data_IF_748037485436
#
_entry.id   IF_748037485436
#
_cell.length_a   1.000
_cell.length_b   1.000
_cell.length_c   1.000
_cell.angle_alpha   90.00
_cell.angle_beta   90.00
_cell.angle_gamma   90.00
#
_symmetry.space_group_name_H-M   'P 1'
#
loop_
_entity.id
_entity.type
_entity.pdbx_description
1 polymer ?
#
# COMPACT_ATOMS: atom_id res chain seq x y z
N UNK A 1 64.92 60.84 -10.45
CA UNK A 1 65.68 60.80 -12.15
C UNK A 1 65.54 60.43 -13.05
N UNK A 2 65.47 61.76 -13.84
CA UNK A 2 64.97 61.34 -15.26
C UNK A 2 64.17 60.48 -16.08
N UNK A 3 63.38 60.38 -17.42
CA UNK A 3 62.61 61.63 -17.82
C UNK A 3 62.40 60.91 -19.45
N UNK A 4 60.60 61.19 -19.62
CA UNK A 4 60.54 60.82 -21.36
C UNK A 4 60.86 60.21 -22.32
N UNK A 5 59.83 59.28 -23.45
CA UNK A 5 58.29 60.20 -23.82
C UNK A 5 58.29 59.18 -25.03
N UNK A 6 56.77 58.68 -25.23
CA UNK A 6 55.58 59.64 -25.91
C UNK A 6 54.51 58.77 -26.34
N UNK A 7 53.58 59.65 -26.04
CA UNK A 7 52.08 60.10 -27.23
C UNK A 7 51.50 58.70 -28.14
N UNK A 8 50.31 58.78 -28.31
CA UNK A 8 49.10 59.59 -28.56
C UNK A 8 47.66 58.65 -28.29
N UNK A 9 46.63 59.25 -27.83
CA UNK A 9 45.30 58.92 -27.95
C UNK A 9 44.36 57.90 -29.01
N UNK A 10 43.26 57.04 -28.78
CA UNK A 10 42.11 57.78 -28.15
C UNK A 10 40.94 56.70 -27.73
N UNK A 11 39.95 57.36 -26.65
CA UNK A 11 38.79 56.81 -26.10
C UNK A 11 37.78 56.37 -26.82
N UNK A 12 37.09 55.52 -27.04
CA UNK A 12 35.46 55.65 -27.15
C UNK A 12 34.60 54.37 -26.20
N UNK A 13 34.13 54.74 -25.09
CA UNK A 13 32.43 54.53 -24.76
C UNK A 13 31.68 54.18 -25.04
N UNK A 14 31.35 52.85 -26.30
CA UNK A 14 30.17 52.90 -26.64
C UNK A 14 28.99 52.74 -25.61
N UNK A 15 28.21 53.38 -25.52
CA UNK A 15 26.84 54.10 -25.04
C UNK A 15 25.42 52.72 -25.52
N UNK A 16 24.42 52.23 -24.38
CA UNK A 16 23.61 51.04 -24.72
C UNK A 16 22.40 52.10 -25.70
N UNK A 17 22.07 51.47 -26.47
CA UNK A 17 20.80 51.79 -26.95
C UNK A 17 19.41 51.19 -27.16
N UNK A 18 18.74 51.14 -26.60
CA UNK A 18 17.30 50.37 -26.39
C UNK A 18 16.42 51.07 -28.06
N UNK A 19 16.51 49.70 -28.74
CA UNK A 19 15.23 49.86 -30.05
C UNK A 19 14.49 49.16 -29.90
N UNK A 20 13.32 49.67 -29.96
CA UNK A 20 11.58 48.74 -29.57
C UNK A 20 11.37 48.15 -31.36
N UNK A 21 11.07 47.21 -30.36
CA UNK A 21 10.43 46.59 -31.75
C UNK A 21 9.18 46.73 -32.21
N UNK A 22 8.76 47.02 -33.17
CA UNK A 22 7.36 47.89 -33.71
C UNK A 22 7.79 46.75 -35.37
N UNK A 23 7.01 46.43 -35.62
CA UNK A 23 6.28 45.63 -36.44
C UNK A 23 7.22 45.33 -38.00
N UNK A 24 7.49 44.12 -38.29
CA UNK A 24 7.89 43.66 -39.60
C UNK A 24 7.17 43.17 -40.31
N UNK A 25 6.41 43.53 -41.78
CA UNK A 25 5.31 42.26 -42.56
C UNK A 25 6.55 41.51 -43.33
N UNK A 26 5.63 40.43 -43.15
CA UNK A 26 5.43 39.47 -44.10
C UNK A 26 5.72 39.71 -45.61
N UNK A 27 7.00 39.56 -46.30
CA UNK A 27 7.34 39.44 -47.58
C UNK A 27 8.55 39.32 -47.79
N UNK A 28 9.27 38.34 -48.07
CA UNK A 28 10.44 38.43 -48.64
C UNK A 28 10.36 37.18 -49.78
N UNK A 29 10.13 37.60 -51.24
CA UNK A 29 10.39 36.60 -52.21
C UNK A 29 11.46 36.01 -51.95
N UNK A 30 11.41 34.58 -52.62
CA UNK A 30 12.77 33.54 -52.78
C UNK A 30 13.49 33.79 -53.92
N UNK A 31 15.08 34.35 -53.92
CA UNK A 31 16.01 34.08 -54.63
C UNK A 31 16.39 33.59 -55.76
N UNK A 32 16.81 33.35 -56.75
CA UNK A 32 16.49 32.88 -58.34
C UNK A 32 17.80 31.27 -58.41
N UNK A 33 17.87 30.47 -57.03
CA UNK A 33 18.93 29.36 -56.88
C UNK A 33 17.99 28.37 -56.46
N UNK A 34 17.00 28.28 -56.70
CA UNK A 34 16.32 26.96 -56.18
C UNK A 34 15.18 26.53 -56.97
N UNK A 35 15.78 25.18 -57.91
CA UNK A 35 15.46 24.81 -58.82
C UNK A 35 15.61 23.47 -58.73
N UNK A 36 14.55 22.43 -58.73
CA UNK A 36 15.04 20.87 -58.05
C UNK A 36 15.42 20.27 -56.98
N UNK A 37 14.33 20.63 -56.22
CA UNK A 37 14.41 19.86 -54.73
C UNK A 37 12.83 20.02 -54.11
N UNK A 38 12.17 19.25 -54.58
CA UNK A 38 10.75 19.18 -53.93
C UNK A 38 10.65 18.48 -52.83
N UNK A 39 11.26 19.18 -51.26
CA UNK A 39 10.88 18.89 -50.16
C UNK A 39 9.16 19.02 -50.33
N UNK A 40 8.99 17.83 -50.21
CA UNK A 40 7.37 17.71 -49.67
C UNK A 40 7.05 17.90 -47.78
N UNK A 41 7.85 19.01 -47.64
CA UNK A 41 7.41 19.01 -46.16
C UNK A 41 6.28 18.45 -45.85
N UNK A 42 6.05 17.79 -45.59
CA UNK A 42 4.82 16.69 -44.93
C UNK A 42 4.47 17.43 -44.38
N UNK A 43 2.79 18.45 -44.26
CA UNK A 43 2.34 19.01 -43.11
C UNK A 43 2.46 18.29 -42.18
N UNK A 44 2.96 19.15 -40.67
CA UNK A 44 3.35 18.51 -39.63
C UNK A 44 1.90 18.09 -39.18
N UNK A 45 2.19 16.80 -38.41
CA UNK A 45 1.33 15.71 -38.20
C UNK A 45 0.24 17.07 -37.09
N UNK A 46 -0.97 16.75 -36.95
CA UNK A 46 -1.68 18.30 -36.24
C UNK A 46 -1.47 17.55 -34.91
N UNK A 47 -1.10 16.87 -34.49
CA UNK A 47 -0.91 16.16 -32.97
C UNK A 47 -0.11 16.43 -33.15
N UNK A 48 1.10 16.32 -33.66
CA UNK A 48 2.90 16.72 -33.32
C UNK A 48 2.60 18.53 -32.65
N UNK A 49 1.96 19.29 -33.76
CA UNK A 49 2.18 20.74 -33.31
C UNK A 49 1.03 20.95 -31.84
N UNK A 50 0.03 20.15 -31.59
CA UNK A 50 -0.52 20.56 -30.45
C UNK A 50 0.25 19.41 -29.43
N UNK A 51 1.17 18.88 -29.49
CA UNK A 51 1.97 18.32 -28.45
C UNK A 51 3.05 19.06 -27.78
N UNK A 52 3.17 20.13 -28.70
CA UNK A 52 4.72 20.80 -28.43
C UNK A 52 4.24 22.13 -27.82
N UNK A 53 3.10 22.13 -27.64
CA UNK A 53 2.28 23.87 -27.04
C UNK A 53 2.15 22.46 -25.06
N UNK A 54 2.15 21.76 -24.99
CA UNK A 54 2.42 21.48 -23.53
C UNK A 54 3.73 21.42 -22.61
N UNK A 55 3.95 21.98 -21.89
CA UNK A 55 4.46 21.85 -20.09
C UNK A 55 4.70 20.85 -19.57
N UNK A 56 5.39 20.76 -18.69
CA UNK A 56 5.61 19.66 -17.75
C UNK A 56 4.40 19.16 -17.22
N UNK A 57 3.14 19.42 -17.03
CA UNK A 57 2.25 19.21 -16.59
C UNK A 57 1.68 18.48 -17.38
N UNK A 58 1.77 17.53 -18.75
CA UNK A 58 1.64 16.63 -19.77
C UNK A 58 2.54 15.05 -18.70
N UNK A 59 3.89 15.61 -18.49
CA UNK A 59 4.40 14.62 -18.01
C UNK A 59 3.92 14.00 -16.68
N UNK A 60 3.23 14.76 -15.60
CA UNK A 60 2.78 14.46 -14.40
C UNK A 60 1.57 13.70 -14.53
N UNK A 61 0.69 14.21 -15.56
CA UNK A 61 -0.68 13.44 -15.88
C UNK A 61 -0.27 11.71 -16.72
N UNK A 62 1.10 11.75 -17.20
CA UNK A 62 1.29 10.32 -18.00
C UNK A 62 1.81 9.95 -16.72
N UNK A 63 2.83 9.80 -15.70
CA UNK A 63 3.54 9.60 -14.67
C UNK A 63 2.19 9.07 -13.36
N UNK A 64 1.26 10.00 -13.11
CA UNK A 64 0.04 9.73 -12.45
C UNK A 64 -0.76 8.82 -13.02
N UNK A 65 -1.28 8.75 -14.27
CA UNK A 65 -1.66 7.65 -15.40
C UNK A 65 -1.42 6.33 -15.21
N UNK A 66 -0.05 6.17 -14.98
CA UNK A 66 0.65 4.80 -15.14
C UNK A 66 0.66 4.53 -13.56
N UNK A 67 0.76 5.37 -12.90
CA UNK A 67 0.46 4.82 -11.29
C UNK A 67 -0.63 4.38 -10.85
N UNK A 68 -1.79 4.77 -11.31
CA UNK A 68 -3.07 4.27 -11.37
C UNK A 68 -3.41 2.85 -11.94
N UNK A 69 -2.75 2.61 -13.55
CA UNK A 69 -2.74 1.68 -13.98
C UNK A 69 -2.18 0.49 -13.26
N UNK A 70 -0.93 0.87 -12.44
CA UNK A 70 0.03 -0.14 -11.93
C UNK A 70 -0.30 -0.83 -10.59
N UNK A 71 -1.54 0.63 -9.83
CA UNK A 71 -2.17 -0.45 -8.67
C UNK A 71 -2.97 -0.94 -9.35
N UNK A 72 -4.35 -0.52 -9.68
CA UNK A 72 -5.35 -1.42 -10.68
C UNK A 72 -4.61 -2.78 -11.14
N UNK A 73 -3.74 -3.02 -11.69
CA UNK A 73 -3.08 -4.25 -12.27
C UNK A 73 -2.35 -4.76 -11.07
N UNK A 74 -1.84 -4.35 -10.28
CA UNK A 74 -0.54 -5.48 -9.28
C UNK A 74 -2.10 -5.51 -8.22
N UNK A 75 -2.31 -4.63 -7.79
CA UNK A 75 -3.67 -5.55 -6.49
C UNK A 75 -4.71 -5.90 -6.88
N UNK A 76 -5.47 -5.08 -8.40
CA UNK A 76 -6.37 -6.35 -8.91
C UNK A 76 -6.67 -6.97 -9.74
N UNK A 77 -5.94 -7.18 -10.60
CA UNK A 77 -5.92 -8.29 -11.68
C UNK A 77 -4.79 -9.49 -10.80
N UNK A 78 -3.75 -8.55 -9.99
CA UNK A 78 -2.91 -9.57 -9.39
C UNK A 78 -3.41 -10.06 -8.56
N UNK A 79 -4.17 -9.72 -7.62
CA UNK A 79 -4.90 -10.59 -6.81
C UNK A 79 -5.81 -11.23 -7.41
N UNK A 80 -6.72 -11.17 -8.23
CA UNK A 80 -8.00 -12.02 -8.97
C UNK A 80 -6.97 -13.18 -9.25
N UNK A 81 -5.80 -13.02 -10.16
CA UNK A 81 -4.78 -14.31 -9.97
C UNK A 81 -4.59 -14.91 -9.31
N UNK A 82 -4.15 -14.10 -8.18
CA UNK A 82 -3.33 -14.69 -6.86
C UNK A 82 -4.75 -16.12 -6.09
N UNK A 83 -5.98 -14.63 -5.58
CA UNK A 83 -6.61 -15.76 -5.32
C UNK A 83 -7.26 -17.05 -6.16
N UNK A 84 -7.40 -16.81 -7.23
CA UNK A 84 -8.05 -17.81 -7.98
C UNK A 84 -6.92 -19.31 -8.29
N UNK A 85 -5.97 -18.78 -8.17
CA UNK A 85 -5.07 -19.74 -8.36
C UNK A 85 -4.70 -20.95 -6.99
N UNK A 86 -4.94 -19.91 -5.97
CA UNK A 86 -5.13 -20.82 -4.44
C UNK A 86 -5.83 -21.41 -4.28
N UNK A 87 -7.69 -21.28 -4.83
CA UNK A 87 -8.73 -21.87 -5.25
C UNK A 87 -8.51 -22.94 -5.84
N UNK A 88 -7.81 -22.74 -7.08
CA UNK A 88 -7.75 -23.92 -8.26
C UNK A 88 -6.96 -25.23 -7.42
N UNK A 89 -5.47 -24.57 -6.71
CA UNK A 89 -4.82 -25.49 -6.30
C UNK A 89 -4.78 -26.46 -5.49
N UNK A 90 -5.87 -26.16 -4.50
CA UNK A 90 -6.05 -26.56 -3.34
C UNK A 90 -5.13 -26.67 -2.15
N UNK A 91 -3.83 -26.08 -2.88
CA UNK A 91 -2.84 -26.32 -2.05
C UNK A 91 -2.78 -24.71 -1.16
N UNK A 92 -1.82 -24.96 0.17
CA UNK A 92 -1.42 -23.82 0.59
C UNK A 92 -0.56 -22.93 0.09
N UNK A 93 0.13 -23.20 -0.56
CA UNK A 93 0.80 -22.15 -1.47
C UNK A 93 0.32 -22.52 -3.05
N UNK A 94 0.27 -21.49 -3.52
CA UNK A 94 0.03 -21.30 -5.20
C UNK A 94 1.06 -21.55 -5.91
N UNK A 95 1.00 -22.19 -6.61
CA UNK A 95 2.41 -22.11 -7.52
C UNK A 95 2.54 -20.74 -8.11
N UNK A 96 3.64 -19.77 -7.94
CA UNK A 96 3.86 -18.47 -7.99
C UNK A 96 4.52 -18.56 -9.37
N UNK A 97 4.98 -18.92 -10.23
CA UNK A 97 5.71 -19.37 -11.30
C UNK A 97 4.06 -18.97 -12.56
N UNK A 98 3.26 -20.13 -12.01
CA UNK A 98 2.42 -19.50 -12.78
C UNK A 98 0.84 -18.72 -12.58
N UNK A 99 1.38 -17.76 -11.34
CA UNK A 99 0.91 -16.78 -11.06
C UNK A 99 1.38 -15.48 -12.06
N UNK A 100 2.31 -15.74 -11.55
CA UNK A 100 3.17 -14.34 -12.21
C UNK A 100 3.24 -14.17 -13.84
N UNK A 101 3.05 -15.26 -14.61
CA UNK A 101 3.08 -15.87 -16.20
C UNK A 101 1.79 -15.17 -16.06
N UNK A 102 0.32 -15.45 -15.30
CA UNK A 102 -0.74 -15.49 -15.80
C UNK A 102 -0.54 -13.99 -15.71
N UNK A 103 -0.13 -13.52 -14.37
CA UNK A 103 0.52 -11.91 -14.19
C UNK A 103 0.48 -10.95 -15.43
N UNK A 104 1.35 -11.63 -15.89
CA UNK A 104 2.18 -10.68 -17.05
C UNK A 104 1.37 -11.03 -18.65
N UNK A 105 1.18 -12.14 -18.95
CA UNK A 105 0.48 -12.36 -19.85
C UNK A 105 -0.97 -11.10 -19.81
N UNK A 106 -1.60 -10.94 -18.92
CA UNK A 106 -3.23 -10.26 -18.86
C UNK A 106 -2.89 -8.52 -19.02
N UNK A 107 -1.50 -8.60 -18.04
CA UNK A 107 -1.21 -7.27 -17.88
C UNK A 107 -0.66 -6.75 -19.67
N UNK A 108 -0.10 -7.56 -19.97
CA UNK A 108 -0.15 -6.81 -21.74
C UNK A 108 -1.06 -7.27 -22.54
N UNK A 109 -2.03 -7.90 -22.12
CA UNK A 109 -3.41 -7.96 -23.27
C UNK A 109 -4.23 -6.47 -22.46
N UNK A 110 -4.02 -6.24 -21.48
CA UNK A 110 -4.71 -4.89 -20.80
C UNK A 110 -4.28 -3.75 -21.23
N UNK A 111 -2.82 -3.15 -21.90
CA UNK A 111 -2.50 -2.77 -22.06
C UNK A 111 -2.52 -2.52 -23.99
N UNK A 112 -2.57 -3.63 -24.77
CA UNK A 112 -2.47 -3.67 -25.86
C UNK A 112 -3.99 -3.28 -26.55
N UNK A 113 -4.47 -4.27 -25.78
CA UNK A 113 -6.26 -3.68 -26.55
C UNK A 113 -6.76 -2.47 -26.14
N UNK A 114 -6.41 -1.86 -24.31
CA UNK A 114 -7.41 -1.34 -24.49
C UNK A 114 -6.67 0.26 -24.96
N UNK A 115 -4.93 0.65 -25.64
CA UNK A 115 -4.72 1.62 -26.12
C UNK A 115 -5.01 1.18 -26.95
N UNK A 116 -4.73 -0.07 -27.78
CA UNK A 116 -5.13 -0.29 -29.48
C UNK A 116 -6.29 0.11 -29.80
N UNK A 117 -7.29 -0.42 -29.01
CA UNK A 117 -8.69 0.09 -29.64
C UNK A 117 -9.32 1.78 -29.25
N UNK A 118 -9.07 2.12 -28.38
CA UNK A 118 -9.29 3.25 -27.75
C UNK A 118 -8.19 4.76 -27.36
N UNK A 119 -7.24 4.13 -27.38
CA UNK A 119 -6.20 5.03 -26.94
C UNK A 119 -5.92 5.55 -25.55
N UNK A 120 -6.96 4.68 -24.70
CA UNK A 120 -7.24 5.05 -23.36
C UNK A 120 -6.64 3.89 -22.38
N UNK A 121 -6.26 3.66 -21.44
CA UNK A 121 -5.96 3.06 -19.93
C UNK A 121 -7.12 3.97 -19.27
N UNK A 122 -7.30 2.43 -18.16
CA UNK A 122 -7.94 3.31 -16.98
C UNK A 122 -7.33 4.83 -16.23
N UNK A 123 -5.92 4.65 -15.97
CA UNK A 123 -5.90 5.71 -15.72
C UNK A 123 -5.47 6.80 -16.50
N UNK A 124 -5.25 6.63 -17.65
CA UNK A 124 -5.18 7.98 -18.61
C UNK A 124 -6.51 8.68 -18.87
N UNK A 125 -7.91 7.32 -18.66
CA UNK A 125 -9.26 7.91 -18.74
C UNK A 125 -9.86 8.87 -17.67
N UNK A 126 -8.95 8.55 -16.61
CA UNK A 126 -9.14 9.24 -14.99
C UNK A 126 -8.26 10.35 -15.58
N UNK A 127 -7.70 10.59 -16.19
CA UNK A 127 -6.64 11.96 -16.14
C UNK A 127 -6.86 12.88 -17.40
N UNK A 128 -8.26 12.18 -18.23
CA UNK A 128 -8.56 12.70 -19.29
C UNK A 128 -7.22 12.86 -20.24
N UNK A 129 -6.32 12.33 -20.58
CA UNK A 129 -5.43 12.26 -21.24
C UNK A 129 -5.59 10.98 -22.65
N UNK A 130 -5.68 11.03 -23.98
CA UNK A 130 -5.78 10.18 -24.86
C UNK A 130 -4.49 10.05 -25.48
N UNK A 131 -3.92 8.64 -26.00
CA UNK A 131 -3.25 8.53 -26.66
C UNK A 131 -3.95 8.49 -28.39
N UNK A 132 -3.48 9.67 -29.43
CA UNK A 132 -3.72 9.15 -30.59
C UNK A 132 -2.78 9.24 -31.89
N UNK A 133 -2.84 8.55 -33.18
CA UNK A 133 -2.35 8.78 -34.12
C UNK A 133 -1.98 10.60 -34.27
N UNK A 134 -1.46 10.84 -35.58
CA UNK A 134 -1.08 12.29 -36.10
C UNK A 134 -2.19 13.17 -36.67
N UNK A 135 -3.25 12.29 -36.92
CA UNK A 135 -4.37 13.07 -37.42
C UNK A 135 -5.19 13.17 -35.94
N UNK A 136 -5.50 12.74 -34.98
CA UNK A 136 -6.04 12.58 -33.42
C UNK A 136 -7.04 11.09 -33.02
N UNK A 137 -6.92 10.48 -34.22
CA UNK A 137 -7.91 9.12 -34.18
C UNK A 137 -7.17 7.95 -32.54
N UNK A 138 -7.59 7.43 -32.71
CA UNK A 138 -6.81 6.24 -32.21
C UNK A 138 -5.82 5.22 -32.56
N UNK A 139 -5.09 4.85 -32.10
CA UNK A 139 -3.60 4.61 -33.00
C UNK A 139 -3.57 3.41 -33.58
N UNK A 140 -4.60 2.24 -33.24
CA UNK A 140 -4.92 0.88 -33.74
C UNK A 140 -4.27 0.00 -33.32
N UNK A 141 -4.14 -1.09 -33.34
CA UNK A 141 -3.72 -2.74 -32.23
C UNK A 141 -2.19 -2.49 -33.02
N UNK A 142 -1.83 -2.21 -33.93
CA UNK A 142 -0.37 -2.12 -34.43
C UNK A 142 0.68 -1.50 -33.78
N UNK A 143 -0.04 0.00 -33.75
CA UNK A 143 0.92 0.92 -33.10
C UNK A 143 0.75 0.57 -31.39
N UNK A 144 -0.15 0.05 -31.13
CA UNK A 144 -0.33 -0.27 -29.48
C UNK A 144 1.01 -1.45 -29.52
N UNK A 145 0.93 -2.22 -30.36
CA UNK A 145 1.88 -3.41 -29.86
C UNK A 145 3.03 -2.98 -29.97
N UNK A 146 3.95 -1.87 -31.14
CA UNK A 146 4.77 -1.19 -30.67
C UNK A 146 5.00 -0.62 -29.70
N UNK A 147 4.17 0.30 -29.17
CA UNK A 147 4.40 1.14 -28.01
C UNK A 147 4.46 0.05 -26.23
N UNK A 148 3.81 -0.95 -26.54
CA UNK A 148 3.64 -2.58 -25.29
C UNK A 148 4.83 -3.19 -25.28
N UNK A 149 5.85 -3.54 -26.56
CA UNK A 149 6.78 -4.08 -26.69
C UNK A 149 8.00 -3.13 -26.17
N UNK A 150 7.93 -1.91 -26.98
CA UNK A 150 9.58 -1.01 -26.47
C UNK A 150 9.22 -0.64 -24.57
N UNK A 151 7.85 -0.67 -24.23
CA UNK A 151 7.72 -0.24 -22.87
C UNK A 151 7.84 -1.38 -22.19
N UNK A 152 8.36 -2.64 -22.60
CA UNK A 152 8.52 -3.98 -21.46
C UNK A 152 9.92 -3.53 -21.45
N UNK A 153 10.90 -2.85 -21.93
CA UNK A 153 12.25 -2.24 -22.11
C UNK A 153 12.46 -0.72 -21.57
N UNK A 154 11.31 0.32 -21.65
CA UNK A 154 11.52 1.61 -22.11
C UNK A 154 10.78 1.77 -20.23
N UNK A 155 10.11 1.04 -20.00
CA UNK A 155 8.81 1.36 -18.68
C UNK A 155 9.20 -0.24 -17.40
N UNK A 156 10.44 -0.89 -17.67
CA UNK A 156 10.47 -1.52 -17.17
C UNK A 156 10.38 -0.97 -15.40
N UNK A 157 9.18 -1.50 -14.55
CA UNK A 157 9.24 -1.39 -13.33
C UNK A 157 10.11 -1.88 -12.01
N UNK A 158 11.18 -2.64 -12.54
CA UNK A 158 12.28 -2.93 -11.39
C UNK A 158 13.70 -1.69 -11.87
N UNK A 159 13.60 -1.30 -12.98
CA UNK A 159 14.48 -0.37 -13.32
C UNK A 159 14.06 1.49 -12.79
N UNK A 160 13.93 1.84 -11.45
CA UNK A 160 13.91 2.92 -11.59
C UNK A 160 11.75 3.56 -11.81
N UNK A 161 11.04 2.98 -11.66
CA UNK A 161 10.01 3.39 -11.74
C UNK A 161 9.49 4.23 -13.22
N UNK A 162 9.82 3.89 -14.07
CA UNK A 162 9.69 4.61 -15.40
C UNK A 162 10.36 6.01 -15.37
N UNK A 163 11.04 6.25 -14.46
CA UNK A 163 12.03 7.99 -14.26
C UNK A 163 12.85 8.23 -16.03
N UNK A 164 13.34 6.83 -16.57
CA UNK A 164 13.86 7.31 -17.65
C UNK A 164 13.05 7.78 -19.03
N UNK A 165 12.19 6.98 -19.24
CA UNK A 165 10.86 7.25 -20.05
C UNK A 165 10.08 8.85 -19.51
N UNK A 166 10.09 8.91 -18.35
CA UNK A 166 9.89 9.98 -17.83
C UNK A 166 11.18 11.39 -18.10
N UNK A 167 11.65 10.97 -18.15
CA UNK A 167 13.18 12.17 -18.89
C UNK A 167 13.08 12.37 -20.24
N UNK A 168 12.91 11.13 -20.84
CA UNK A 168 12.79 11.16 -22.60
C UNK A 168 11.33 12.05 -22.81
N UNK A 169 10.02 12.23 -22.37
CA UNK A 169 8.98 13.14 -22.41
C UNK A 169 9.68 14.65 -22.26
N UNK A 170 10.58 14.75 -20.77
CA UNK A 170 10.85 16.08 -20.72
C UNK A 170 11.26 16.89 -21.65
N UNK A 171 12.62 16.19 -22.00
CA UNK A 171 13.58 16.45 -23.15
C UNK A 171 13.55 16.75 -24.30
N UNK A 172 12.60 16.02 -24.80
CA UNK A 172 11.87 15.66 -26.21
C UNK A 172 10.98 16.58 -26.43
N UNK A 173 11.24 17.77 -27.65
CA UNK A 173 10.25 19.05 -27.49
C UNK A 173 8.70 18.74 -27.91
N UNK A 174 8.31 17.29 -28.65
CA UNK A 174 7.19 16.41 -28.76
C UNK A 174 6.65 16.00 -27.49
N UNK A 175 7.13 15.98 -26.43
CA UNK A 175 6.83 15.14 -25.48
C UNK A 175 6.05 13.75 -25.31
N UNK A 176 7.35 13.14 -26.53
CA UNK A 176 7.16 11.39 -27.14
C UNK A 176 7.99 10.68 -26.25
N UNK A 177 7.65 9.40 -25.61
CA UNK A 177 8.74 8.46 -24.96
C UNK A 177 9.24 7.94 -26.49
N UNK A 178 10.19 7.02 -26.00
CA UNK A 178 10.78 5.95 -27.21
C UNK A 178 9.67 5.53 -28.02
N UNK A 179 8.71 4.42 -27.08
CA UNK A 179 7.53 3.52 -27.82
C UNK A 179 6.41 4.66 -28.23
N UNK A 180 6.49 5.91 -28.13
CA UNK A 180 5.63 7.02 -28.95
C UNK A 180 6.45 7.59 -29.75
N UNK A 181 7.54 7.71 -30.21
CA UNK A 181 8.04 7.88 -31.56
C UNK A 181 8.15 7.19 -32.67
N UNK A 182 8.11 5.78 -32.13
CA UNK A 182 8.66 4.49 -33.00
C UNK A 182 6.79 4.55 -33.29
N UNK A 183 6.09 4.45 -32.69
CA UNK A 183 5.06 4.02 -33.06
C UNK A 183 4.21 5.52 -33.36
N UNK A 184 5.26 6.29 -33.86
CA UNK A 184 4.10 8.06 -34.46
C UNK A 184 2.72 8.29 -33.94
N UNK A 185 3.22 8.14 -32.56
CA UNK A 185 1.77 8.53 -31.90
C UNK A 185 1.97 9.45 -30.96
N UNK A 186 0.94 10.37 -30.37
CA UNK A 186 0.64 11.53 -29.45
C UNK A 186 0.19 11.10 -28.11
N UNK A 187 0.32 11.75 -27.35
CA UNK A 187 -0.52 11.53 -26.06
C UNK A 187 -0.74 12.96 -26.09
N UNK A 188 -2.55 13.25 -25.96
CA UNK A 188 -3.00 14.48 -25.94
C UNK A 188 -3.82 14.58 -24.60
N UNK A 189 -4.11 16.05 -24.34
CA UNK A 189 -5.55 16.10 -23.42
C UNK A 189 -6.86 15.98 -23.98
N UNK A 190 -7.87 15.28 -23.73
CA UNK A 190 -8.72 14.88 -24.27
C UNK A 190 -9.97 16.36 -24.92
N UNK A 191 -9.58 17.01 -24.02
CA UNK A 191 -10.40 19.00 -24.18
C UNK A 191 -9.82 19.29 -25.28
N UNK A 192 -8.84 18.75 -25.88
CA UNK A 192 -7.98 19.63 -26.83
C UNK A 192 -8.12 19.07 -28.53
N UNK A 193 -8.68 17.51 -28.19
CA UNK A 193 -9.39 16.98 -29.53
C UNK A 193 -10.84 16.96 -29.79
N UNK A 194 -11.46 17.22 -31.04
CA UNK A 194 -12.55 17.89 -31.80
C UNK A 194 -13.64 16.87 -31.31
N UNK A 195 -15.12 17.54 -31.24
CA UNK A 195 -15.82 16.76 -30.86
C UNK A 195 -16.16 14.94 -31.17
N UNK A 196 -15.52 14.85 -32.50
CA UNK A 196 -15.82 13.56 -32.73
C UNK A 196 -16.22 12.25 -32.19
N UNK A 197 -15.77 12.28 -31.00
CA UNK A 197 -15.30 10.97 -30.22
C UNK A 197 -16.19 10.37 -29.82
N UNK A 198 -17.22 11.40 -29.09
CA UNK A 198 -18.28 10.92 -27.89
C UNK A 198 -19.47 10.03 -27.62
N UNK A 199 -19.44 9.48 -28.82
CA UNK A 199 -21.00 8.09 -28.66
C UNK A 199 -20.66 6.91 -28.29
N UNK A 200 -18.90 6.49 -28.23
CA UNK A 200 -18.70 5.38 -27.81
C UNK A 200 -18.11 4.92 -26.54
N UNK A 201 -17.92 6.19 -25.80
CA UNK A 201 -17.30 6.30 -24.32
C UNK A 201 -18.07 6.06 -23.32
N UNK A 202 -19.48 6.20 -23.60
CA UNK A 202 -20.45 5.97 -22.24
C UNK A 202 -20.88 4.49 -21.59
N UNK A 203 -20.79 3.35 -22.66
CA UNK A 203 -20.61 2.15 -22.51
C UNK A 203 -18.94 1.23 -21.52
N UNK A 204 -18.16 2.23 -22.65
CA UNK A 204 -16.43 2.48 -21.94
C UNK A 204 -16.28 2.71 -20.43
N UNK A 205 -17.12 3.74 -20.10
CA UNK A 205 -16.72 4.42 -19.01
C UNK A 205 -17.28 3.08 -17.85
N UNK A 206 -18.41 2.64 -18.25
CA UNK A 206 -19.25 1.79 -17.20
C UNK A 206 -18.30 0.81 -17.25
N UNK A 207 -18.08 -0.50 -18.30
CA UNK A 207 -16.89 -1.51 -17.96
C UNK A 207 -15.62 -0.96 -17.22
N UNK A 208 -15.12 0.20 -17.65
CA UNK A 208 -13.77 0.58 -17.18
C UNK A 208 -14.50 0.82 -15.32
N UNK A 209 -15.54 1.60 -15.12
CA UNK A 209 -15.93 1.18 -13.66
C UNK A 209 -16.36 0.39 -13.41
N UNK A 210 -16.59 -0.49 -13.51
CA UNK A 210 -17.11 -2.12 -13.35
C UNK A 210 -15.26 -2.73 -12.90
N UNK A 211 -15.09 -2.31 -13.73
CA UNK A 211 -13.62 -3.41 -13.74
C UNK A 211 -12.96 -2.65 -12.07
N UNK A 212 -12.63 -1.26 -12.30
CA UNK A 212 -12.04 -0.64 -11.26
C UNK A 212 -12.45 -0.83 -9.80
N UNK A 213 -13.92 -1.32 -9.65
CA UNK A 213 -14.83 -1.89 -8.55
C UNK A 213 -14.42 -3.37 -8.14
N UNK A 214 -14.35 -3.93 -9.47
CA UNK A 214 -13.93 -5.47 -8.82
C UNK A 214 -12.02 -5.51 -8.74
N UNK A 215 -11.59 -4.83 -9.21
CA UNK A 215 -10.12 -4.42 -9.00
C UNK A 215 -9.53 -3.91 -7.68
N UNK A 216 -10.43 -3.31 -7.11
CA UNK A 216 -10.41 -2.85 -6.02
C UNK A 216 -11.21 -4.06 -4.62
N UNK A 217 -11.76 -4.66 -4.54
CA UNK A 217 -12.13 -5.37 -4.03
C UNK A 217 -11.01 -7.13 -3.86
N UNK A 218 -10.15 -7.18 -4.92
CA UNK A 218 -9.72 -7.92 -5.02
C UNK A 218 -8.11 -7.62 -4.38
N UNK A 219 -8.06 -6.01 -4.61
CA UNK A 219 -7.00 -5.27 -4.21
C UNK A 219 -6.86 -5.66 -2.35
N UNK A 220 -8.08 -5.24 -2.00
CA UNK A 220 -8.52 -5.31 -0.32
C UNK A 220 -8.13 -6.73 -0.45
N UNK A 221 -9.00 -7.88 -0.81
CA UNK A 221 -8.44 -9.08 0.29
C UNK A 221 -6.74 -9.45 -0.32
N UNK A 222 -6.17 -9.24 -1.33
CA UNK A 222 -4.57 -9.31 -1.46
C UNK A 222 -4.16 -8.86 -0.13
N UNK A 223 -4.21 -7.52 -0.44
CA UNK A 223 -3.65 -6.48 1.27
C UNK A 223 -3.78 -7.25 2.51
N UNK A 224 -5.36 -7.91 2.80
CA UNK A 224 -5.85 -8.20 4.18
C UNK A 224 -4.35 -9.66 4.28
N UNK A 225 -4.54 -10.53 2.95
CA UNK A 225 -3.79 -11.60 2.95
C UNK A 225 -2.15 -11.72 3.12
N UNK A 226 -1.81 -10.06 2.82
CA UNK A 226 -0.02 -9.62 2.80
C UNK A 226 -0.20 -9.55 4.45
N UNK A 227 -0.99 -8.81 5.35
CA UNK A 227 -1.05 -8.58 6.58
C UNK A 227 -0.81 -9.38 7.17
N UNK A 228 -2.16 -10.14 7.02
CA UNK A 228 -1.89 -11.60 7.83
C UNK A 228 -0.78 -12.41 8.00
N UNK A 229 0.20 -12.35 6.64
CA UNK A 229 1.43 -13.03 6.57
C UNK A 229 2.53 -11.92 7.52
N UNK A 230 2.42 -10.84 7.41
CA UNK A 230 3.87 -10.20 8.16
C UNK A 230 3.10 -9.86 10.07
N UNK A 231 2.19 -10.05 10.21
CA UNK A 231 1.60 -9.84 11.25
C UNK A 231 1.35 -11.32 11.96
N UNK A 232 2.29 -12.05 12.48
CA UNK A 232 2.99 -13.38 13.08
C UNK A 232 2.22 -12.99 14.76
N UNK A 233 1.54 -14.10 15.25
CA UNK A 233 1.44 -13.83 16.63
C UNK A 233 2.76 -14.64 17.46
N UNK A 234 3.25 -13.52 18.12
CA UNK A 234 4.31 -13.59 19.28
C UNK A 234 4.55 -14.79 20.40
N UNK A 235 4.93 -15.85 20.51
CA UNK A 235 4.68 -16.74 22.10
C UNK A 235 5.86 -16.18 22.88
N UNK A 236 5.16 -16.04 24.31
CA UNK A 236 5.39 -15.71 25.14
C UNK A 236 5.54 -16.56 25.96
N UNK A 237 6.59 -16.78 26.50
CA UNK A 237 6.79 -18.28 27.47
C UNK A 237 7.25 -18.09 29.19
N UNK A 238 6.83 -19.04 30.31
CA UNK A 238 7.08 -18.54 31.42
C UNK A 238 8.98 -18.77 31.39
N UNK A 239 9.00 -18.03 32.87
CA UNK A 239 10.54 -17.94 33.03
C UNK A 239 11.45 -19.16 33.06
N UNK A 240 10.52 -20.41 33.01
CA UNK A 240 10.79 -22.04 33.76
C UNK A 240 10.81 -21.96 32.09
N UNK A 241 10.24 -22.08 30.99
CA UNK A 241 9.66 -22.47 30.20
C UNK A 241 8.90 -23.41 30.24
N UNK A 242 7.73 -23.55 31.48
CA UNK A 242 6.80 -25.22 31.44
C UNK A 242 5.25 -24.21 30.49
N UNK A 243 5.73 -23.14 30.45
CA UNK A 243 3.96 -22.33 30.16
C UNK A 243 4.00 -21.64 28.99
N UNK A 244 3.20 -21.42 28.43
CA UNK A 244 2.99 -20.18 27.26
C UNK A 244 1.74 -20.12 26.94
N UNK A 245 1.53 -18.49 26.31
CA UNK A 245 0.61 -17.96 25.90
C UNK A 245 1.20 -17.40 24.38
N UNK A 246 0.38 -16.85 23.84
CA UNK A 246 0.28 -16.15 22.49
C UNK A 246 -0.01 -14.66 22.38
N UNK A 247 0.38 -13.78 21.66
CA UNK A 247 -0.25 -12.51 21.73
C UNK A 247 0.33 -12.30 20.29
N UNK A 248 -0.33 -10.94 19.88
CA UNK A 248 -0.45 -10.47 18.20
C UNK A 248 0.79 -9.44 18.80
N UNK A 249 1.46 -9.46 17.46
CA UNK A 249 2.81 -8.67 17.33
C UNK A 249 3.13 -6.82 18.02
N UNK A 250 2.14 -6.65 18.68
CA UNK A 250 1.97 -5.33 19.36
C UNK A 250 1.82 -5.39 20.61
N UNK A 251 2.19 -6.75 21.11
CA UNK A 251 2.05 -7.16 22.42
C UNK A 251 3.60 -7.19 22.76
N UNK A 252 4.13 -6.43 23.88
CA UNK A 252 5.21 -6.97 24.60
C UNK A 252 5.59 -7.25 26.12
N UNK A 253 6.87 -7.91 25.93
CA UNK A 253 7.18 -8.41 26.89
C UNK A 253 7.47 -7.38 28.58
N UNK A 254 6.73 -7.04 29.72
CA UNK A 254 6.70 -6.18 30.84
C UNK A 254 6.78 -6.73 32.18
N UNK A 255 8.35 -7.07 32.41
CA UNK A 255 8.32 -7.57 33.97
C UNK A 255 8.21 -6.79 35.11
N UNK A 256 8.02 -5.17 34.73
CA UNK A 256 7.97 -4.22 35.96
C UNK A 256 6.31 -4.24 36.31
N UNK A 257 5.48 -5.12 35.45
CA UNK A 257 4.00 -4.57 36.10
C UNK A 257 4.02 -5.79 37.34
N UNK A 258 4.39 -6.88 37.40
CA UNK A 258 4.35 -7.40 38.77
C UNK A 258 5.82 -8.86 38.97
N UNK A 259 6.52 -8.39 40.06
CA UNK A 259 8.06 -8.75 39.55
C UNK A 259 7.68 -10.63 39.77
N UNK A 260 6.57 -11.24 40.47
CA UNK A 260 6.01 -12.64 40.52
C UNK A 260 5.14 -13.47 39.40
N UNK A 261 4.54 -12.38 38.72
CA UNK A 261 4.42 -13.15 37.01
C UNK A 261 5.57 -13.51 36.34
N UNK A 262 4.93 -15.00 36.01
CA UNK A 262 5.77 -16.28 35.22
C UNK A 262 6.02 -15.39 33.69
N UNK A 263 4.33 -14.98 33.35
CA UNK A 263 4.61 -13.93 32.29
C UNK A 263 3.99 -13.05 32.43
N UNK A 264 4.68 -11.56 31.68
CA UNK A 264 4.27 -10.63 31.95
C UNK A 264 4.61 -9.81 30.50
N UNK A 265 2.78 -9.26 29.90
CA UNK A 265 2.74 -8.97 28.62
C UNK A 265 1.72 -7.75 28.85
N UNK A 266 2.16 -6.26 27.90
CA UNK A 266 1.37 -5.27 27.80
C UNK A 266 1.28 -4.67 26.24
N UNK A 267 0.37 -4.34 25.71
CA UNK A 267 -0.08 -3.43 24.82
C UNK A 267 -0.18 -2.09 24.96
N UNK A 268 1.23 -1.67 24.95
CA UNK A 268 1.49 -0.06 25.37
C UNK A 268 0.39 1.31 24.63
N UNK A 269 0.22 0.98 23.58
CA UNK A 269 -0.38 1.95 22.66
C UNK A 269 -2.38 1.51 22.86
N UNK A 270 -2.39 0.04 23.47
CA UNK A 270 -3.91 0.28 23.51
C UNK A 270 -4.67 -0.09 25.20
N UNK A 271 -3.40 0.00 25.91
CA UNK A 271 -3.39 -0.08 27.19
C UNK A 271 -4.14 -1.31 27.91
N UNK A 272 -3.65 -2.20 27.50
CA UNK A 272 -4.34 -3.67 27.57
C UNK A 272 -2.89 -4.15 28.39
N UNK A 273 -3.35 -5.06 29.62
CA UNK A 273 -2.21 -5.51 29.97
C UNK A 273 -2.65 -7.27 30.51
N UNK A 274 -1.53 -8.23 30.20
CA UNK A 274 -2.40 -9.87 30.71
C UNK A 274 -0.77 -10.35 31.47
N UNK A 275 -0.97 -10.93 33.05
CA UNK A 275 0.23 -11.23 33.71
C UNK A 275 -0.22 -13.33 33.51
N UNK A 276 0.44 -14.18 33.74
CA UNK A 276 0.19 -15.37 34.06
C UNK A 276 1.19 -15.35 35.14
N UNK A 277 0.46 -15.83 36.60
CA UNK A 277 0.84 -16.53 37.84
C UNK A 277 0.95 -18.02 38.00
N UNK A 278 1.78 -18.87 38.49
CA UNK A 278 1.79 -20.43 38.48
C UNK A 278 2.21 -21.11 39.79
N UNK A 279 0.92 -21.36 40.05
CA UNK A 279 1.70 -22.30 41.65
C UNK A 279 1.66 -23.58 41.73
N UNK A 280 2.48 -24.32 42.07
CA UNK A 280 2.42 -25.93 42.12
C UNK A 280 1.59 -26.49 42.86
N UNK A 281 0.90 -27.66 42.41
CA UNK A 281 -0.33 -28.01 43.48
C UNK A 281 0.21 -28.46 44.37
N UNK A 282 1.53 -29.51 44.82
CA UNK A 282 2.25 -29.59 45.97
C UNK A 282 2.13 -28.46 47.20
N UNK A 283 1.95 -27.25 46.94
CA UNK A 283 1.73 -25.92 47.51
C UNK A 283 0.54 -26.36 48.15
N UNK A 284 -0.69 -26.76 47.82
CA UNK A 284 -1.88 -26.79 48.82
C UNK A 284 -2.18 -28.27 49.32
N UNK A 285 -3.38 -28.59 49.70
CA UNK A 285 -3.94 -29.45 50.13
C UNK A 285 -4.19 -30.45 48.46
N UNK A 286 -3.89 -31.69 49.36
CA UNK A 286 -4.51 -33.17 47.80
C UNK A 286 -6.04 -32.94 47.59
N UNK A 287 -6.51 -32.35 48.69
CA UNK A 287 -8.54 -32.45 48.33
C UNK A 287 -8.68 -30.68 47.81
N UNK A 288 -7.76 -29.68 47.14
CA UNK A 288 -7.88 -28.60 47.10
C UNK A 288 -8.52 -28.51 45.49
N UNK A 289 -9.66 -28.14 45.73
CA UNK A 289 -10.36 -27.78 44.08
C UNK A 289 -10.27 -26.70 43.33
N UNK A 290 -10.54 -26.56 42.10
CA UNK A 290 -10.39 -25.35 41.26
C UNK A 290 -11.15 -24.15 41.74
N UNK A 291 -12.35 -24.49 42.22
CA UNK A 291 -13.79 -23.72 42.50
C UNK A 291 -13.17 -23.24 44.05
N UNK A 292 -12.64 -23.74 45.21
CA UNK A 292 -12.06 -22.95 45.93
C UNK A 292 -10.72 -22.25 46.15
N UNK A 293 -9.90 -22.70 44.67
CA UNK A 293 -8.55 -21.95 44.11
C UNK A 293 -9.05 -20.72 43.94
N UNK A 294 -10.36 -20.81 43.26
CA UNK A 294 -10.85 -19.46 43.06
C UNK A 294 -11.04 -18.18 43.91
N UNK A 295 -11.60 -18.94 44.90
CA UNK A 295 -12.70 -18.91 45.97
C UNK A 295 -11.08 -17.96 46.39
N UNK A 296 -9.69 -18.15 46.92
CA UNK A 296 -8.78 -17.93 47.03
C UNK A 296 -8.41 -16.67 46.35
N UNK A 297 -8.14 -16.28 45.41
CA UNK A 297 -7.98 -15.84 44.03
C UNK A 297 -8.62 -14.59 43.96
N UNK A 298 -9.89 -15.15 44.26
CA UNK A 298 -11.35 -13.91 44.30
C UNK A 298 -11.01 -12.92 45.47
N UNK A 299 -11.07 -13.55 46.56
CA UNK A 299 -10.91 -12.62 47.89
C UNK A 299 -9.46 -11.61 47.98
N UNK A 300 -8.15 -12.11 47.61
CA UNK A 300 -7.04 -11.59 47.24
C UNK A 300 -7.07 -10.58 46.69
N UNK A 301 -7.84 -10.43 45.22
CA UNK A 301 -7.93 -9.52 44.18
C UNK A 301 -8.96 -8.43 44.81
N UNK A 302 -9.94 -8.89 45.66
CA UNK A 302 -11.20 -7.63 45.71
C UNK A 302 -10.37 -7.21 47.25
N UNK A 303 -9.43 -7.63 48.19
CA UNK A 303 -8.75 -6.78 49.18
C UNK A 303 -8.09 -6.25 48.72
N UNK A 304 -7.65 -6.45 47.53
CA UNK A 304 -6.10 -5.48 47.33
C UNK A 304 -6.80 -4.04 46.23
N UNK A 305 -7.98 -3.95 45.86
CA UNK A 305 -8.73 -3.53 45.00
C UNK A 305 -9.65 -2.38 45.57
N UNK A 306 -9.58 -0.89 45.41
CA UNK A 306 -10.81 -0.27 45.92
C UNK A 306 -12.17 -0.06 44.87
N UNK A 307 -12.94 0.34 45.57
CA UNK A 307 -14.46 0.00 44.57
C UNK A 307 -14.71 -1.24 43.97
N UNK A 308 -14.77 -2.26 44.85
CA UNK A 308 -14.81 -3.73 43.79
C UNK A 308 -15.98 -4.23 43.55
N UNK A 309 -16.30 -4.43 42.26
CA UNK A 309 -17.61 -5.17 41.75
C UNK A 309 -17.51 -6.22 41.25
N UNK A 310 -17.40 -7.43 41.30
CA UNK A 310 -17.96 -8.52 41.20
C UNK A 310 -18.28 -9.04 40.62
N UNK A 311 -18.46 -9.80 39.12
CA UNK A 311 -19.07 -10.44 37.85
C UNK A 311 -19.59 -11.46 38.11
N UNK A 312 -20.39 -12.05 37.19
CA UNK A 312 -20.61 -13.51 37.40
C UNK A 312 -19.65 -14.11 37.34
N UNK A 313 -19.17 -15.41 37.95
CA UNK A 313 -18.81 -16.89 37.32
C UNK A 313 -18.97 -17.53 36.10
N UNK A 314 -17.77 -18.22 35.32
CA UNK A 314 -18.70 -19.40 34.57
C UNK A 314 -17.18 -20.12 34.20
N UNK A 315 -17.74 -21.59 34.12
CA UNK A 315 -16.67 -22.43 33.92
C UNK A 315 -16.74 -22.49 32.24
N UNK A 316 -15.37 -22.53 32.28
CA UNK A 316 -14.89 -22.74 30.83
C UNK A 316 -13.69 -24.18 30.57
N UNK A 317 -13.32 -24.32 29.29
CA UNK A 317 -11.84 -24.94 28.96
C UNK A 317 -11.07 -24.08 28.14
N UNK A 318 -9.90 -24.52 28.82
CA UNK A 318 -8.73 -23.61 28.17
C UNK A 318 -7.91 -24.90 27.85
N UNK A 319 -7.90 -24.71 26.26
CA UNK A 319 -6.95 -25.56 25.59
C UNK A 319 -7.17 -27.37 26.05
N UNK A 320 -7.98 -27.85 26.61
CA UNK A 320 -8.26 -29.25 27.04
C UNK A 320 -8.66 -29.15 28.65
N UNK A 321 -8.20 -27.88 29.22
CA UNK A 321 -8.06 -27.32 30.94
C UNK A 321 -8.71 -26.76 31.31
N UNK A 322 -9.42 -27.83 32.55
CA UNK A 322 -10.50 -26.84 33.21
C UNK A 322 -10.80 -24.91 34.12
N UNK A 323 -10.96 -24.53 33.55
CA UNK A 323 -10.66 -23.27 34.19
C UNK A 323 -12.14 -22.54 34.71
N UNK A 324 -12.15 -21.45 35.48
CA UNK A 324 -12.88 -20.57 35.59
C UNK A 324 -13.35 -19.06 35.37
N UNK A 325 -13.47 -18.27 34.62
CA UNK A 325 -13.70 -16.90 34.20
C UNK A 325 -14.54 -16.30 35.68
N UNK A 326 -13.98 -15.19 35.60
CA UNK A 326 -15.22 -14.06 36.37
C UNK A 326 -14.03 -12.92 36.07
N UNK A 327 -15.09 -11.98 36.07
CA UNK A 327 -14.91 -9.87 35.53
C UNK A 327 -14.66 -9.14 37.55
N UNK A 328 -13.76 -8.65 37.46
CA UNK A 328 -13.57 -8.04 38.92
C UNK A 328 -13.46 -5.88 38.09
N UNK A 329 -14.65 -5.27 38.72
CA UNK A 329 -14.11 -4.20 38.06
C UNK A 329 -13.66 -3.19 39.00
N UNK A 330 -12.80 -2.43 39.46
CA UNK A 330 -12.51 -1.90 40.29
C UNK A 330 -11.65 -0.65 40.64
N UNK A 331 -10.70 0.44 41.08
CA UNK A 331 -9.95 1.48 41.25
C UNK A 331 -8.93 1.05 41.63
N UNK A 332 -7.96 1.63 40.97
CA UNK A 332 -6.55 1.56 41.49
C UNK A 332 -5.97 2.72 41.16
N UNK A 333 -4.95 3.60 42.14
CA UNK A 333 -4.76 4.92 41.65
C UNK A 333 -6.36 6.48 41.39
N UNK A 334 -7.32 5.92 41.37
CA UNK A 334 -8.18 6.71 41.26
C UNK A 334 -8.24 6.47 39.56
N UNK A 335 -8.19 5.35 39.05
CA UNK A 335 -8.31 5.00 37.42
C UNK A 335 -9.58 3.78 37.49
N UNK A 336 -10.70 3.79 37.10
CA UNK A 336 -11.22 2.81 36.72
C UNK A 336 -10.74 1.25 35.77
N UNK A 337 -10.45 0.31 36.32
CA UNK A 337 -9.97 -0.65 35.69
C UNK A 337 -11.03 -1.81 35.44
N UNK A 338 -11.24 -2.76 34.74
CA UNK A 338 -11.69 -3.87 34.86
C UNK A 338 -10.47 -4.88 34.83
N UNK A 339 -10.75 -5.93 35.45
CA UNK A 339 -10.11 -7.02 35.34
C UNK A 339 -11.15 -8.32 34.45
N UNK A 340 -10.48 -9.53 33.65
CA UNK A 340 -10.97 -10.34 33.22
C UNK A 340 -10.05 -11.61 34.02
N UNK A 341 -10.17 -11.74 34.77
CA UNK A 341 -9.54 -13.17 35.62
C UNK A 341 -9.80 -14.10 35.33
N UNK A 342 -9.35 -15.95 35.05
CA UNK A 342 -9.61 -16.78 34.61
C UNK A 342 -8.16 -18.01 35.60
N UNK A 343 -8.95 -18.72 36.55
CA UNK A 343 -8.02 -19.51 36.54
C UNK A 343 -8.08 -20.91 36.24
N UNK A 344 -7.39 -21.51 36.18
CA UNK A 344 -7.00 -22.48 35.43
C UNK A 344 -6.01 -24.14 36.51
N UNK A 345 -6.38 -25.03 35.97
CA UNK A 345 -6.30 -26.30 36.99
C UNK A 345 -5.58 -27.28 35.60
N UNK A 346 -4.05 -27.12 35.49
CA UNK A 346 -3.05 -28.34 34.93
C UNK A 346 -3.17 -29.46 35.77
N UNK A 347 -2.20 -30.42 35.09
CA UNK A 347 -2.21 -31.10 35.94
C UNK A 347 -0.92 -31.10 37.14
N UNK A 348 -0.45 -30.61 36.94
CA UNK A 348 1.12 -29.82 38.03
C UNK A 348 0.73 -28.99 38.71
N UNK A 349 0.01 -27.70 38.20
CA UNK A 349 -0.16 -26.15 38.77
C UNK A 349 -1.47 -26.00 38.57
N UNK A 350 -1.68 -24.95 39.71
CA UNK A 350 -2.43 -24.04 39.82
C UNK A 350 -2.59 -22.38 38.42
N UNK A 351 -2.69 -22.43 38.34
CA UNK A 351 -2.84 -20.99 37.40
C UNK A 351 -3.73 -19.74 37.35
N UNK A 352 -3.37 -18.37 37.64
CA UNK A 352 -4.50 -17.52 37.17
C UNK A 352 -3.49 -16.57 36.23
N UNK A 353 -4.37 -16.35 35.36
CA UNK A 353 -4.60 -15.57 33.94
C UNK A 353 -5.13 -14.35 34.36
N UNK A 354 -4.96 -13.17 34.74
CA UNK A 354 -5.18 -11.44 34.81
C UNK A 354 -5.46 -11.25 33.85
N UNK A 355 -6.03 -10.64 32.91
CA UNK A 355 -6.26 -9.58 31.87
C UNK A 355 -6.84 -8.62 32.27
N UNK A 356 -6.42 -6.53 32.14
CA UNK A 356 -7.36 -5.94 32.24
C UNK A 356 -6.77 -4.76 31.45
N UNK A 357 -7.50 -3.81 31.56
CA UNK A 357 -7.55 -2.73 30.59
C UNK A 357 -8.28 -1.59 31.79
N UNK A 358 -8.43 -0.51 30.99
CA UNK A 358 -9.40 1.10 31.40
C UNK A 358 -10.92 0.42 31.62
N UNK A 359 -11.78 0.35 32.34
CA UNK A 359 -13.32 0.32 32.08
C UNK A 359 -14.15 0.41 31.47
N UNK A 360 -13.82 1.87 30.37
CA UNK A 360 -14.60 2.61 29.38
C UNK A 360 -14.15 2.10 28.11
N UNK A 361 -12.86 0.61 28.10
CA UNK A 361 -12.35 0.00 27.47
C UNK A 361 -12.65 -1.18 27.11
N UNK A 362 -13.07 -1.74 28.06
CA UNK A 362 -12.85 -3.38 28.27
C UNK A 362 -14.29 -4.13 27.21
N UNK A 363 -15.26 -3.46 26.97
CA UNK A 363 -15.86 -3.88 26.05
C UNK A 363 -15.55 -3.95 24.42
N UNK A 364 -14.29 -3.52 23.89
CA UNK A 364 -13.55 -3.86 22.74
C UNK A 364 -12.36 -4.24 22.95
N UNK A 365 -12.02 -4.41 23.90
CA UNK A 365 -10.77 -5.39 24.55
C UNK A 365 -11.10 -6.87 24.97
N UNK A 366 -12.14 -7.30 25.20
CA UNK A 366 -12.13 -8.33 26.20
C UNK A 366 -12.28 -9.52 25.00
N UNK A 367 -12.51 -9.15 23.72
CA UNK A 367 -12.56 -10.40 22.86
C UNK A 367 -11.05 -10.58 22.58
N UNK A 368 -10.00 -9.70 22.68
CA UNK A 368 -8.60 -9.65 21.98
C UNK A 368 -8.25 -10.46 23.48
N UNK A 369 -8.30 -10.23 24.90
CA UNK A 369 -7.79 -10.61 26.26
C UNK A 369 -8.33 -11.92 26.03
N UNK A 370 -9.65 -12.27 25.84
CA UNK A 370 -10.00 -13.65 25.50
C UNK A 370 -9.05 -14.60 24.45
N UNK A 371 -8.73 -14.46 23.48
CA UNK A 371 -7.97 -14.77 22.76
C UNK A 371 -6.75 -15.15 23.11
N UNK A 372 -5.84 -14.10 23.82
CA UNK A 372 -4.75 -14.27 24.42
C UNK A 372 -4.52 -15.30 25.33
N UNK A 373 -5.96 -15.51 26.75
CA UNK A 373 -5.78 -16.22 27.54
C UNK A 373 -6.30 -17.49 26.67
N UNK A 374 -6.94 -18.10 26.17
CA UNK A 374 -7.56 -19.03 25.49
C UNK A 374 -6.52 -19.86 24.66
N UNK A 375 -5.08 -19.16 24.60
CA UNK A 375 -3.88 -19.38 23.64
C UNK A 375 -2.80 -20.23 25.07
N UNK A 376 -3.35 -19.81 25.91
CA UNK A 376 -2.07 -20.61 27.46
C UNK A 376 -2.32 -22.07 27.50
N UNK A 377 -1.28 -22.87 27.54
CA UNK A 377 -0.86 -24.30 27.44
C UNK A 377 0.02 -24.40 27.93
N UNK A 378 0.45 -25.76 28.62
CA UNK A 378 1.61 -26.27 28.99
C UNK A 378 2.28 -26.82 28.55
N UNK A 379 3.94 -26.07 27.96
CA UNK A 379 4.73 -26.65 27.34
C UNK A 379 5.47 -28.04 27.93
N UNK A 380 4.89 -29.45 26.95
CA UNK A 380 5.23 -30.62 27.37
C UNK A 380 6.54 -30.84 27.34
N UNK A 381 7.59 -31.04 27.88
CA UNK A 381 8.76 -31.40 27.97
C UNK A 381 8.86 -32.78 27.05
N UNK A 382 9.44 -32.31 26.01
CA UNK A 382 9.66 -33.55 24.96
C UNK A 382 10.96 -33.85 25.94
#
# INVERSE_FOLDING_TARGET
MLYLTGIKLTTEVYHLEEHGVTNNPSTVAPGPYATNGGYHRREPDKMAVLSETYGASIFFRRWAAWMIDFILIVFGYGGLVYFTAKKVSEAETPNMGLVVMLFLIGSFCYYLLLEGLTGYTLGKFVLRIQVVNGEGRPPGIVKSLIRTLIQLVDTNPLFFLGLPAGLCVLVTPRKQRIGDMAASTYVVKVRDLGKSGRKKTGIFAGAIILMTIISIVFAVSLISTLITQIVKPEVFTSKDSQFAVTAPWNWSRDNMINEEADISIKNELTERYLIVLSEPKSDFDSSMTLQEYKGIIEEHLVSGITDSELGNASDLVVNGYPAIEFTLKGEVDGTPIMYNVTTIETPSHYHQVLAWTYASRYSRAQQELRKIRDSFREMNML
#
